data_IF_134638555676
#
_entry.id   IF_134638555676
#
_cell.length_a   1.000
_cell.length_b   1.000
_cell.length_c   1.000
_cell.angle_alpha   90.00
_cell.angle_beta   90.00
_cell.angle_gamma   90.00
#
_symmetry.space_group_name_H-M   'P 1'
#
loop_
_entity.id
_entity.type
_entity.pdbx_description
1 polymer ?
#
# COMPACT_ATOMS: atom_id res chain seq x y z
N UNK A 1 -11.78 -37.31 6.37
CA UNK A 1 -12.56 -36.24 6.74
C UNK A 1 -12.44 -35.19 5.78
N UNK A 2 -12.56 -33.98 5.46
CA UNK A 2 -12.76 -32.82 5.06
C UNK A 2 -12.91 -31.72 5.86
N UNK A 3 -11.56 -30.89 6.76
CA UNK A 3 -12.52 -29.97 7.46
C UNK A 3 -12.75 -30.38 9.01
N UNK A 4 -12.91 -31.87 9.79
CA UNK A 4 -12.88 -32.03 10.61
C UNK A 4 -12.09 -31.20 11.70
N UNK A 5 -10.94 -31.13 11.83
CA UNK A 5 -10.02 -30.22 12.59
C UNK A 5 -10.15 -28.81 12.21
N UNK A 6 -10.78 -28.26 11.55
CA UNK A 6 -11.18 -27.06 11.63
C UNK A 6 -12.32 -26.79 12.39
N UNK A 7 -13.16 -27.25 12.16
CA UNK A 7 -14.68 -27.34 12.76
C UNK A 7 -14.56 -27.40 14.06
N UNK A 8 -13.36 -28.90 14.96
CA UNK A 8 -13.26 -28.81 16.17
C UNK A 8 -12.74 -27.32 16.96
N UNK A 9 -11.69 -26.88 16.45
CA UNK A 9 -11.36 -25.72 16.51
C UNK A 9 -11.76 -24.49 16.78
N UNK A 10 -12.59 -23.86 15.62
CA UNK A 10 -13.76 -23.00 15.14
C UNK A 10 -15.10 -23.38 16.85
N UNK A 11 -15.11 -24.56 16.46
CA UNK A 11 -16.10 -25.30 18.14
C UNK A 11 -15.49 -24.60 19.44
N UNK A 12 -14.19 -24.69 19.59
CA UNK A 12 -13.74 -24.76 20.96
C UNK A 12 -13.14 -22.91 21.42
N UNK A 13 -14.06 -21.96 20.44
CA UNK A 13 -13.79 -21.05 20.47
C UNK A 13 -14.23 -20.15 21.32
N UNK A 14 -13.90 -19.03 21.78
CA UNK A 14 -15.24 -18.46 23.03
C UNK A 14 -16.18 -17.23 21.68
N UNK A 15 -17.21 -17.21 22.19
CA UNK A 15 -18.37 -16.77 21.39
C UNK A 15 -17.31 -15.22 20.88
N UNK A 16 -16.94 -14.49 21.45
CA UNK A 16 -16.02 -13.38 20.96
C UNK A 16 -14.51 -13.64 19.71
N UNK A 17 -13.74 -14.42 20.04
CA UNK A 17 -13.10 -15.55 19.42
C UNK A 17 -13.50 -15.73 17.89
N UNK A 18 -15.23 -16.73 17.97
CA UNK A 18 -15.61 -16.93 16.80
C UNK A 18 -15.98 -16.04 16.11
N UNK A 19 -16.68 -14.80 16.93
CA UNK A 19 -17.45 -13.56 15.97
C UNK A 19 -16.21 -12.75 15.32
N UNK A 20 -15.20 -13.04 15.77
CA UNK A 20 -13.61 -12.26 15.43
C UNK A 20 -12.99 -12.87 14.17
N UNK A 21 -13.27 -14.53 14.16
CA UNK A 21 -12.66 -15.45 13.09
C UNK A 21 -13.53 -14.93 12.13
N UNK A 22 -14.89 -15.51 12.36
CA UNK A 22 -16.07 -16.14 11.36
C UNK A 22 -16.96 -14.68 10.88
N UNK A 23 -16.41 -13.79 11.45
CA UNK A 23 -18.01 -13.01 11.85
C UNK A 23 -18.98 -12.84 12.43
N UNK A 24 -20.48 -12.13 11.90
CA UNK A 24 -21.67 -11.88 12.33
C UNK A 24 -23.02 -13.36 11.02
N UNK A 25 -23.40 -13.44 11.61
CA UNK A 25 -24.90 -13.70 10.82
C UNK A 25 -25.80 -12.69 10.41
N UNK A 26 -24.96 -11.61 9.97
CA UNK A 26 -25.74 -10.23 10.08
C UNK A 26 -26.68 -10.38 8.84
N UNK A 27 -27.86 -9.27 8.90
CA UNK A 27 -28.94 -9.29 7.62
C UNK A 27 -27.90 -8.73 6.47
N UNK A 28 -27.47 -8.07 6.49
CA UNK A 28 -26.59 -7.22 5.82
C UNK A 28 -25.11 -7.16 5.96
N UNK A 29 -24.34 -7.83 5.47
CA UNK A 29 -23.16 -8.66 5.18
C UNK A 29 -21.99 -7.06 4.71
N UNK A 30 -22.82 -6.16 3.84
CA UNK A 30 -21.57 -4.89 3.52
C UNK A 30 -21.42 -4.37 4.91
N UNK A 31 -22.13 -3.93 5.38
CA UNK A 31 -22.07 -3.21 6.71
C UNK A 31 -21.57 -4.02 8.50
N UNK A 32 -22.05 -5.16 8.45
CA UNK A 32 -22.26 -5.92 9.87
C UNK A 32 -21.51 -6.85 9.84
N UNK A 33 -21.04 -7.37 8.62
CA UNK A 33 -20.16 -8.64 8.63
C UNK A 33 -19.34 -8.97 9.78
N UNK A 34 -18.56 -7.83 10.55
CA UNK A 34 -17.43 -8.06 11.18
C UNK A 34 -17.97 -7.01 12.59
N UNK A 35 -17.74 -7.22 13.66
CA UNK A 35 -17.82 -5.88 14.82
C UNK A 35 -16.90 -5.06 14.71
N UNK A 36 -15.74 -5.44 14.47
CA UNK A 36 -14.74 -4.10 14.62
C UNK A 36 -13.87 -4.46 12.99
N UNK A 37 -13.01 -3.67 13.20
CA UNK A 37 -11.96 -3.50 11.42
C UNK A 37 -10.81 -4.89 12.20
N UNK A 38 -9.98 -5.29 11.38
CA UNK A 38 -8.61 -6.36 12.03
C UNK A 38 -7.51 -5.86 10.75
N UNK A 39 -6.53 -5.56 11.54
CA UNK A 39 -5.37 -5.21 10.34
C UNK A 39 -4.90 -6.53 10.29
N UNK A 40 -3.90 -7.18 9.20
CA UNK A 40 -3.32 -8.09 9.03
C UNK A 40 -1.99 -7.83 9.78
N UNK A 41 -1.59 -8.74 10.58
CA UNK A 41 -0.51 -8.37 11.11
C UNK A 41 0.19 -10.34 10.92
N UNK A 42 1.29 -9.97 10.92
CA UNK A 42 2.13 -11.79 10.83
C UNK A 42 2.51 -12.25 12.50
N UNK A 43 1.56 -12.15 13.40
CA UNK A 43 1.62 -11.88 14.51
C UNK A 43 3.26 -11.12 15.28
N UNK A 44 3.56 -11.66 16.11
CA UNK A 44 4.56 -11.41 17.21
C UNK A 44 5.76 -12.20 16.81
N UNK A 45 5.87 -12.76 15.72
CA UNK A 45 6.46 -13.98 14.95
C UNK A 45 7.98 -13.44 14.76
N UNK A 46 8.09 -12.05 14.13
CA UNK A 46 9.34 -11.95 13.30
C UNK A 46 10.07 -11.37 15.36
N UNK A 47 11.52 -11.58 15.00
CA UNK A 47 12.51 -11.55 15.82
C UNK A 47 13.17 -10.40 15.51
N UNK A 48 13.13 -9.08 16.37
CA UNK A 48 13.77 -7.90 16.32
C UNK A 48 15.52 -8.39 16.51
N UNK A 49 16.08 -7.56 15.43
CA UNK A 49 17.15 -7.69 15.27
C UNK A 49 18.20 -6.83 16.34
N UNK A 50 19.15 -6.84 17.18
CA UNK A 50 19.43 -5.63 18.01
C UNK A 50 20.35 -4.31 17.68
N UNK A 51 20.10 -3.36 17.75
CA UNK A 51 20.99 -2.36 17.44
C UNK A 51 22.09 -2.19 16.96
N UNK A 52 22.95 -2.64 17.55
CA UNK A 52 24.61 -3.29 17.23
C UNK A 52 24.78 -4.69 16.22
N UNK A 53 23.92 -4.99 16.03
CA UNK A 53 23.84 -6.00 14.62
C UNK A 53 23.52 -5.89 13.57
N UNK A 54 22.82 -4.39 13.14
CA UNK A 54 22.33 -3.78 12.23
C UNK A 54 23.21 -4.12 10.93
N UNK A 55 24.58 -3.00 11.23
CA UNK A 55 25.16 -2.80 9.96
C UNK A 55 25.96 -4.24 9.71
N UNK A 56 26.24 -4.92 10.42
CA UNK A 56 26.70 -6.22 10.54
C UNK A 56 25.61 -7.11 9.43
N UNK A 57 24.49 -7.16 9.72
CA UNK A 57 23.22 -7.92 9.46
C UNK A 57 23.43 -7.36 7.78
N UNK A 58 23.34 -6.09 7.74
CA UNK A 58 23.28 -5.77 6.36
C UNK A 58 24.35 -5.64 5.55
N UNK A 59 25.56 -6.02 6.30
CA UNK A 59 26.71 -5.73 5.03
C UNK A 59 26.69 -7.65 4.81
N UNK A 60 25.95 -8.94 5.60
CA UNK A 60 25.71 -9.70 4.83
C UNK A 60 24.95 -10.22 4.05
N UNK A 61 23.57 -9.51 3.99
CA UNK A 61 22.74 -9.47 3.14
C UNK A 61 22.99 -8.66 1.88
N UNK A 62 23.99 -7.54 2.09
CA UNK A 62 24.60 -7.09 1.03
C UNK A 62 25.85 -7.87 -0.23
N UNK A 63 26.20 -9.01 0.66
CA UNK A 63 27.34 -9.93 0.02
C UNK A 63 26.17 -11.04 -0.25
N UNK A 64 24.68 -11.53 -0.07
CA UNK A 64 24.16 -12.44 -0.77
C UNK A 64 23.83 -12.82 -2.16
N UNK A 65 24.04 -13.05 -3.21
CA UNK A 65 23.22 -13.67 -4.62
C UNK A 65 22.11 -14.05 -4.38
N UNK A 66 20.76 -13.67 -4.85
CA UNK A 66 19.64 -14.24 -5.15
C UNK A 66 18.96 -14.15 -6.53
N UNK A 67 19.53 -15.01 -7.63
CA UNK A 67 19.22 -15.41 -8.53
C UNK A 67 17.48 -15.95 -8.54
N UNK A 68 17.32 -15.37 -9.59
CA UNK A 68 15.78 -14.94 -10.27
C UNK A 68 14.55 -14.97 -8.91
N UNK A 69 15.04 -13.84 -8.41
CA UNK A 69 13.82 -13.44 -7.58
C UNK A 69 13.63 -11.93 -8.31
N UNK A 70 12.17 -11.45 -8.58
CA UNK A 70 11.75 -10.26 -8.84
C UNK A 70 12.24 -9.30 -7.62
N UNK A 71 12.66 -8.16 -8.02
CA UNK A 71 12.71 -6.94 -6.99
C UNK A 71 12.31 -5.57 -7.51
N UNK A 72 11.94 -5.14 -6.59
CA UNK A 72 11.74 -3.47 -6.57
C UNK A 72 12.45 -2.47 -5.65
N UNK A 73 12.58 -1.43 -6.09
CA UNK A 73 13.13 0.06 -4.76
C UNK A 73 12.55 0.93 -4.74
N UNK A 74 12.21 1.02 -3.29
CA UNK A 74 11.61 2.10 -2.90
C UNK A 74 12.63 3.53 -2.61
N UNK A 75 11.65 4.66 -2.91
CA UNK A 75 12.69 5.62 -2.92
C UNK A 75 11.93 6.51 -1.99
N UNK A 76 12.07 7.37 -0.81
CA UNK A 76 11.15 7.80 0.31
C UNK A 76 11.68 9.43 -0.63
N UNK A 77 11.19 10.74 -0.54
CA UNK A 77 11.43 11.95 -0.72
C UNK A 77 10.39 12.89 0.87
N UNK A 78 10.82 12.79 1.63
CA UNK A 78 10.19 13.34 2.79
C UNK A 78 9.70 15.00 3.26
N UNK A 79 9.38 15.19 2.14
CA UNK A 79 9.33 17.12 2.07
C UNK A 79 8.09 17.04 1.43
N UNK A 80 7.17 18.32 2.35
CA UNK A 80 5.89 18.59 1.79
C UNK A 80 6.07 19.90 1.71
N UNK A 81 5.40 20.73 0.54
CA UNK A 81 4.84 21.91 1.00
C UNK A 81 3.96 22.54 2.06
N UNK A 82 2.91 21.10 1.99
CA UNK A 82 1.91 21.57 3.08
C UNK A 82 1.50 20.22 3.52
N UNK A 83 1.16 19.97 5.14
CA UNK A 83 0.53 19.49 5.79
C UNK A 83 -0.78 19.19 5.43
N UNK A 84 -1.31 17.77 4.89
CA UNK A 84 -2.52 17.37 4.55
C UNK A 84 -3.01 16.92 5.97
N UNK A 85 -4.31 17.11 6.44
CA UNK A 85 -4.58 16.82 8.07
C UNK A 85 -4.67 15.11 8.00
N UNK A 86 -5.13 14.46 6.92
CA UNK A 86 -5.24 12.90 7.01
C UNK A 86 -3.62 12.55 7.04
N UNK A 87 -3.05 12.93 6.76
CA UNK A 87 -1.76 12.28 5.98
C UNK A 87 -0.99 12.27 7.21
N UNK A 88 -0.19 10.40 7.46
CA UNK A 88 1.04 9.95 8.36
C UNK A 88 1.94 10.45 7.89
N UNK A 89 2.70 11.06 7.09
CA UNK A 89 3.52 10.93 5.94
C UNK A 89 3.99 11.83 6.05
N UNK A 90 3.18 13.21 6.34
CA UNK A 90 4.56 14.37 6.75
C UNK A 90 5.71 14.49 7.93
N UNK A 91 6.78 14.73 7.37
CA UNK A 91 8.14 15.17 8.07
C UNK A 91 8.70 16.69 7.86
N UNK A 92 8.79 16.70 6.89
CA UNK A 92 9.23 18.20 6.60
C UNK A 92 8.72 19.82 5.73
N UNK A 93 9.09 20.49 5.84
CA UNK A 93 8.52 21.20 4.79
C UNK A 93 9.42 21.27 3.82
N UNK A 94 8.89 21.48 2.16
CA UNK A 94 9.37 21.53 1.35
C UNK A 94 10.83 22.97 1.33
N UNK A 95 11.85 22.62 1.23
CA UNK A 95 12.69 24.12 1.04
C UNK A 95 13.94 23.75 0.08
N UNK A 96 14.22 24.09 -1.19
CA UNK A 96 14.93 23.77 -2.24
C UNK A 96 16.30 23.34 -2.00
N UNK A 97 16.89 24.79 -0.86
CA UNK A 97 18.29 24.39 -0.69
C UNK A 97 18.16 22.87 0.27
N UNK A 98 17.66 22.75 1.11
CA UNK A 98 17.53 21.48 2.12
C UNK A 98 16.96 20.33 1.43
N UNK A 99 16.09 20.11 0.41
CA UNK A 99 15.82 19.55 -0.65
C UNK A 99 17.39 18.66 -1.27
N UNK A 100 17.89 20.03 -2.01
CA UNK A 100 19.33 19.59 -2.93
C UNK A 100 20.55 18.56 -2.01
N UNK A 101 20.47 19.52 -0.28
CA UNK A 101 21.58 18.66 0.22
C UNK A 101 21.26 17.10 0.52
N UNK A 102 19.57 17.30 1.03
CA UNK A 102 19.42 15.89 0.97
C UNK A 102 19.32 14.56 -0.49
N UNK A 103 19.01 15.32 -1.41
CA UNK A 103 19.44 14.71 -2.86
C UNK A 103 20.72 14.05 -2.61
N UNK A 104 21.80 14.72 -2.53
CA UNK A 104 23.35 14.80 -2.61
C UNK A 104 23.52 13.56 -1.50
N UNK A 105 22.69 13.21 -0.30
CA UNK A 105 23.32 12.03 0.43
C UNK A 105 22.38 11.38 -0.22
N UNK A 106 21.45 11.67 -1.15
CA UNK A 106 20.17 10.13 -1.36
C UNK A 106 20.96 9.27 -2.64
N UNK A 107 21.76 10.49 -3.36
CA UNK A 107 22.55 9.60 -4.39
C UNK A 107 23.96 9.21 -3.86
N UNK A 108 24.55 9.37 -2.94
CA UNK A 108 25.78 8.81 -1.64
C UNK A 108 25.39 7.42 -1.84
N UNK A 109 23.53 7.52 -1.14
CA UNK A 109 23.44 6.03 0.16
C UNK A 109 22.87 5.27 -1.58
N UNK A 110 22.25 5.61 -2.86
CA UNK A 110 22.34 4.65 -4.11
C UNK A 110 24.03 3.86 -4.61
N UNK A 111 24.65 5.31 -4.36
CA UNK A 111 26.03 5.03 -4.71
C UNK A 111 26.70 4.08 -3.60
N UNK A 112 26.64 3.44 -2.21
CA UNK A 112 27.06 2.81 -1.49
C UNK A 112 26.58 1.33 -1.78
N UNK A 113 25.65 1.43 -2.58
CA UNK A 113 24.89 0.07 -3.22
C UNK A 113 25.39 -0.44 -4.05
N UNK A 114 25.71 0.60 -5.14
CA UNK A 114 25.46 0.33 -6.45
C UNK A 114 26.20 -1.20 -6.85
N UNK A 115 27.12 -1.73 -6.18
CA UNK A 115 28.39 -2.78 -6.96
C UNK A 115 27.83 -3.85 -5.82
N UNK A 116 27.06 -3.95 -4.80
CA UNK A 116 26.57 -5.26 -4.15
C UNK A 116 26.61 -6.85 -4.84
N UNK A 117 27.23 -7.62 -3.94
CA UNK A 117 25.93 -8.81 -5.38
C UNK A 117 25.15 -8.98 -4.80
N UNK A 118 24.10 -8.85 -3.90
CA UNK A 118 22.87 -8.85 -3.74
C UNK A 118 22.03 -7.99 -4.88
N UNK A 119 22.75 -6.59 -4.88
CA UNK A 119 21.59 -6.00 -6.32
C UNK A 119 21.85 -6.51 -7.83
N UNK A 120 23.42 -6.41 -7.79
CA UNK A 120 23.71 -7.10 -8.77
C UNK A 120 23.41 -8.63 -9.50
N UNK A 121 22.93 -9.64 -8.67
CA UNK A 121 22.42 -11.02 -9.12
C UNK A 121 20.96 -10.84 -9.28
N UNK A 122 20.26 -9.57 -9.79
CA UNK A 122 19.26 -9.70 -10.76
C UNK A 122 18.47 -7.99 -10.78
N UNK A 123 17.55 -8.15 -11.99
CA UNK A 123 16.89 -6.77 -12.04
C UNK A 123 16.18 -6.01 -11.22
N UNK A 124 15.64 -4.86 -11.11
CA UNK A 124 14.97 -4.43 -10.31
C UNK A 124 13.73 -4.06 -11.27
N UNK A 125 12.78 -4.70 -11.29
CA UNK A 125 11.49 -4.64 -11.78
C UNK A 125 10.72 -3.08 -12.16
N UNK A 126 10.65 -2.68 -10.69
CA UNK A 126 9.96 -1.19 -10.43
C UNK A 126 10.83 -0.43 -9.56
N UNK A 127 10.65 0.73 -9.54
CA UNK A 127 11.17 1.73 -8.71
C UNK A 127 9.91 2.69 -8.68
N UNK A 128 9.89 2.85 -7.34
CA UNK A 128 8.06 3.91 -6.63
C UNK A 128 9.20 5.33 -5.79
N UNK A 129 9.57 6.11 -6.51
CA UNK A 129 9.61 7.48 -5.67
C UNK A 129 8.06 8.30 -4.96
N UNK A 130 8.04 8.01 -3.49
CA UNK A 130 7.18 8.34 -2.81
C UNK A 130 7.51 9.13 -1.01
N UNK A 131 6.62 9.18 -0.71
CA UNK A 131 7.00 9.72 0.85
C UNK A 131 6.06 10.65 1.15
N UNK A 132 6.52 12.07 1.58
CA UNK A 132 6.05 13.36 1.48
C UNK A 132 5.28 13.57 -0.04
N UNK A 133 5.92 14.39 -0.40
CA UNK A 133 5.69 14.91 -2.04
C UNK A 133 7.09 15.25 -3.24
N UNK A 134 7.52 14.01 -3.42
CA UNK A 134 8.15 13.88 -4.39
C UNK A 134 8.11 15.39 -5.73
N UNK A 135 7.22 15.42 -6.18
CA UNK A 135 6.86 16.39 -7.53
C UNK A 135 7.46 17.46 -6.83
N UNK A 136 7.70 17.77 -5.29
CA UNK A 136 8.07 19.11 -4.68
C UNK A 136 9.49 19.34 -5.65
N UNK A 137 10.34 18.46 -5.74
CA UNK A 137 12.16 19.33 -6.46
C UNK A 137 11.60 19.39 -7.45
N UNK A 138 12.89 20.37 -7.24
CA UNK A 138 13.15 21.62 -8.69
C UNK A 138 13.80 20.49 -9.91
N UNK A 139 13.42 20.82 -11.09
CA UNK A 139 14.06 19.80 -12.67
C UNK A 139 15.46 19.58 -12.25
N UNK A 140 16.40 20.04 -12.03
CA UNK A 140 18.16 19.92 -11.47
C UNK A 140 17.59 18.47 -10.81
N UNK A 141 17.31 18.25 -9.55
CA UNK A 141 17.42 17.86 -8.75
C UNK A 141 16.76 16.64 -8.89
N UNK A 142 15.69 16.46 -9.76
CA UNK A 142 14.96 15.39 -10.24
C UNK A 142 15.78 14.84 -11.28
N UNK A 143 16.72 15.80 -12.29
CA UNK A 143 18.08 14.71 -13.02
C UNK A 143 18.65 13.99 -12.30
N UNK A 144 19.65 14.70 -11.84
CA UNK A 144 20.54 14.44 -10.75
C UNK A 144 19.99 13.07 -10.12
N UNK A 145 18.76 12.69 -9.13
CA UNK A 145 18.34 11.77 -8.54
C UNK A 145 18.18 10.55 -9.97
N UNK A 146 17.02 10.66 -10.75
CA UNK A 146 16.88 10.26 -12.30
C UNK A 146 18.31 9.39 -12.56
N UNK A 147 19.06 10.29 -12.87
CA UNK A 147 20.39 9.70 -13.29
C UNK A 147 21.28 8.91 -12.54
N UNK A 148 21.48 9.25 -11.55
CA UNK A 148 22.06 7.98 -10.19
C UNK A 148 21.15 7.16 -10.22
N UNK A 149 19.70 6.99 -10.10
CA UNK A 149 18.99 5.94 -10.13
C UNK A 149 19.49 4.76 -11.50
N UNK A 150 19.78 5.52 -12.60
CA UNK A 150 19.74 4.71 -13.38
C UNK A 150 21.34 3.94 -13.75
N UNK A 151 22.25 4.98 -12.77
CA UNK A 151 23.61 4.20 -12.93
C UNK A 151 23.79 3.41 -11.94
N UNK A 152 22.76 3.55 -10.81
CA UNK A 152 22.93 2.44 -9.30
C UNK A 152 22.28 1.13 -9.33
N UNK A 153 21.22 1.17 -9.98
CA UNK A 153 20.09 0.39 -9.83
C UNK A 153 20.21 -0.61 -11.06
N UNK A 154 20.83 -1.93 -11.23
CA UNK A 154 20.38 -2.82 -12.13
C UNK A 154 18.66 -2.90 -12.87
N UNK A 155 18.16 -1.55 -13.63
CA UNK A 155 17.29 -1.72 -13.92
C UNK A 155 16.41 -2.95 -15.06
N UNK A 156 15.34 -3.72 -14.73
CA UNK A 156 15.08 -4.46 -16.32
C UNK A 156 14.89 -3.81 -17.28
N UNK A 157 14.59 -3.96 -17.99
CA UNK A 157 14.45 -3.39 -19.62
C UNK A 157 13.03 -2.52 -19.53
N UNK A 158 12.40 -3.48 -19.32
CA UNK A 158 10.64 -3.04 -19.00
C UNK A 158 9.98 -2.21 -17.79
N UNK A 159 11.25 -1.92 -16.91
CA UNK A 159 10.97 -1.48 -15.48
C UNK A 159 9.87 0.02 -15.92
N UNK A 160 8.87 -0.35 -14.55
CA UNK A 160 8.42 0.64 -13.96
C UNK A 160 8.94 1.48 -13.02
N UNK A 161 8.93 2.96 -13.37
CA UNK A 161 9.12 4.29 -12.72
C UNK A 161 8.28 5.07 -12.33
N UNK A 162 7.82 5.34 -10.97
CA UNK A 162 6.52 5.92 -10.30
C UNK A 162 6.62 6.82 -9.58
N UNK A 163 6.37 8.16 -10.35
CA UNK A 163 6.51 9.53 -9.59
C UNK A 163 5.02 9.45 -9.06
N UNK A 164 5.18 9.47 -7.15
CA UNK A 164 3.65 10.12 -6.71
C UNK A 164 3.75 11.57 -6.72
N UNK A 165 2.49 12.41 -6.83
CA UNK A 165 2.67 13.68 -7.08
C UNK A 165 1.53 14.78 -6.28
N UNK A 166 1.58 15.71 -6.40
CA UNK A 166 0.51 16.33 -6.06
C UNK A 166 0.25 17.43 -7.38
N UNK A 167 -1.28 17.98 -7.45
CA UNK A 167 -2.41 18.23 -8.86
C UNK A 167 -1.37 19.60 -8.67
N UNK A 168 -0.51 20.41 -7.87
CA UNK A 168 -0.49 21.79 -7.47
C UNK A 168 1.37 21.78 -8.37
N UNK A 169 1.73 20.65 -8.91
CA UNK A 169 3.37 20.33 -9.44
C UNK A 169 3.41 19.84 -10.44
N UNK A 170 1.93 20.04 -11.23
CA UNK A 170 1.72 19.65 -12.58
C UNK A 170 1.96 20.41 -13.41
N UNK A 171 3.25 21.30 -13.59
CA UNK A 171 3.64 22.16 -14.31
C UNK A 171 5.10 22.28 -15.06
N UNK A 172 4.83 22.57 -16.74
CA UNK A 172 5.50 21.62 -17.69
C UNK A 172 7.03 21.87 -17.21
N UNK A 173 7.50 22.59 -16.78
CA UNK A 173 9.37 22.29 -16.69
C UNK A 173 9.22 21.36 -15.42
N UNK A 174 8.25 21.08 -15.12
CA UNK A 174 8.62 19.67 -13.95
C UNK A 174 7.91 18.27 -14.20
N UNK A 175 6.87 18.59 -15.19
CA UNK A 175 6.38 17.08 -15.88
C UNK A 175 7.81 16.67 -16.77
N UNK A 176 8.43 18.02 -17.69
CA UNK A 176 9.22 17.47 -18.42
C UNK A 176 10.43 16.78 -17.76
N UNK A 177 10.80 17.67 -16.50
CA UNK A 177 12.44 17.34 -15.92
C UNK A 177 12.10 15.76 -15.55
N UNK A 178 10.41 15.29 -15.41
CA UNK A 178 10.22 13.51 -15.00
C UNK A 178 10.77 12.91 -15.55
N UNK A 179 9.52 13.25 -16.82
CA UNK A 179 9.31 12.07 -18.12
C UNK A 179 10.41 12.14 -19.02
N UNK A 180 11.58 13.15 -19.56
CA UNK A 180 12.79 12.87 -19.95
C UNK A 180 13.64 12.23 -19.41
N UNK A 181 13.73 11.91 -17.98
CA UNK A 181 14.12 10.69 -17.03
C UNK A 181 13.99 9.97 -17.01
N UNK A 182 12.88 9.34 -17.41
CA UNK A 182 12.32 8.14 -17.78
C UNK A 182 11.11 7.58 -16.34
N UNK A 183 10.54 8.70 -15.68
CA UNK A 183 9.43 8.37 -15.53
C UNK A 183 8.19 7.84 -16.38
N UNK A 184 7.61 6.90 -16.02
CA UNK A 184 6.62 6.27 -17.28
C UNK A 184 5.50 5.76 -16.17
N UNK A 185 5.21 6.03 -15.00
CA UNK A 185 4.12 5.98 -14.44
C UNK A 185 3.81 7.45 -13.18
N UNK A 186 2.90 8.01 -13.12
CA UNK A 186 2.69 9.07 -12.26
C UNK A 186 1.63 8.47 -11.66
N UNK A 187 1.62 8.95 -9.77
CA UNK A 187 0.53 8.33 -9.12
C UNK A 187 -0.03 9.83 -8.50
N UNK A 188 -1.33 10.67 -8.94
CA UNK A 188 -1.64 11.96 -8.91
C UNK A 188 -2.37 12.14 -7.12
N UNK A 189 -2.36 12.34 -6.14
CA UNK A 189 -2.76 12.82 -5.24
C UNK A 189 -4.23 13.39 -5.39
N UNK A 190 -5.34 13.16 -5.18
CA UNK A 190 -6.53 14.23 -6.00
C UNK A 190 -7.35 13.95 -4.68
N UNK A 191 -7.99 12.46 -3.70
CA UNK A 191 -8.26 12.85 -2.67
C UNK A 191 -10.00 12.59 -3.29
N UNK A 192 -10.29 13.65 -3.59
CA UNK A 192 -11.47 14.38 -4.04
C UNK A 192 -11.48 15.49 -5.54
N UNK A 193 -12.41 15.14 -6.21
CA UNK A 193 -12.94 16.57 -6.77
C UNK A 193 -13.59 17.57 -6.56
N UNK A 194 -13.89 17.38 -5.29
CA UNK A 194 -15.27 18.32 -4.71
C UNK A 194 -13.74 19.99 -3.40
N UNK A 195 -14.09 20.75 -4.34
CA UNK A 195 -13.33 22.00 -3.16
C UNK A 195 -13.65 21.97 -2.12
N UNK A 196 -15.13 21.63 -1.63
CA UNK A 196 -14.80 22.01 0.05
C UNK A 196 -14.38 20.60 0.45
N UNK A 197 -14.58 19.58 0.30
CA UNK A 197 -13.60 18.32 0.95
C UNK A 197 -12.26 18.54 0.52
N UNK A 198 -11.98 19.13 -0.30
CA UNK A 198 -10.50 19.54 -0.04
C UNK A 198 -9.74 20.20 0.18
N UNK A 199 -10.62 21.35 0.72
CA UNK A 199 -10.24 22.58 1.69
C UNK A 199 -10.27 21.91 3.16
N UNK A 200 -11.22 21.39 3.36
CA UNK A 200 -11.28 20.77 4.72
C UNK A 200 -9.76 20.00 5.43
N UNK A 201 -9.19 19.07 3.98
CA UNK A 201 -7.55 18.50 4.09
C UNK A 201 -7.28 19.29 3.76
N UNK A 202 -6.69 20.52 4.20
CA UNK A 202 -5.02 20.83 3.30
C UNK A 202 -5.21 21.06 2.03
N UNK A 203 -6.23 20.82 1.02
CA UNK A 203 -5.90 21.06 -0.42
C UNK A 203 -6.68 21.73 -0.97
N UNK A 204 -6.14 23.09 -1.80
CA UNK A 204 -6.68 24.26 -2.60
C UNK A 204 -7.23 24.20 -3.42
N UNK A 205 -6.75 23.65 -4.85
CA UNK A 205 -7.35 23.82 -5.74
C UNK A 205 -8.76 23.27 -6.27
N UNK A 206 -9.29 23.60 -7.08
CA UNK A 206 -10.53 23.22 -7.41
C UNK A 206 -11.02 22.64 -8.59
N UNK A 207 -12.05 21.85 -8.91
CA UNK A 207 -12.67 20.61 -9.84
C UNK A 207 -11.59 21.14 -11.11
N UNK A 208 -12.01 22.39 -11.74
CA UNK A 208 -11.45 23.03 -13.03
C UNK A 208 -10.43 22.47 -13.23
N UNK A 209 -9.11 23.42 -12.15
CA UNK A 209 -7.91 23.04 -12.30
C UNK A 209 -7.39 21.71 -12.03
N UNK A 210 -8.00 20.95 -11.59
CA UNK A 210 -7.56 19.47 -10.94
C UNK A 210 -7.81 18.86 -12.72
N UNK A 211 -9.01 19.00 -13.29
CA UNK A 211 -9.01 18.07 -14.77
C UNK A 211 -8.17 19.04 -15.31
N UNK A 212 -7.85 19.94 -15.68
CA UNK A 212 -6.84 20.81 -16.68
C UNK A 212 -5.79 20.22 -16.22
N UNK A 213 -5.10 20.22 -15.15
CA UNK A 213 -3.83 19.64 -15.08
C UNK A 213 -3.49 17.92 -15.28
N UNK A 214 -4.55 17.27 -15.45
CA UNK A 214 -4.44 16.01 -15.26
C UNK A 214 -4.09 15.91 -17.17
N UNK A 215 -5.33 16.88 -17.58
CA UNK A 215 -5.29 17.04 -19.13
C UNK A 215 -3.75 17.19 -19.78
N UNK A 216 -3.07 18.44 -18.72
CA UNK A 216 -2.05 18.85 -19.27
C UNK A 216 -1.07 17.45 -19.24
N UNK A 217 -1.16 16.73 -18.60
CA UNK A 217 0.55 15.57 -17.66
C UNK A 217 -0.16 14.90 -18.99
N UNK A 218 -1.12 14.24 -19.14
CA UNK A 218 -1.84 13.19 -20.11
C UNK A 218 -1.70 13.47 -21.55
N UNK A 219 -1.83 14.86 -22.19
CA UNK A 219 -1.23 15.35 -23.09
C UNK A 219 -0.05 14.70 -23.89
N UNK A 220 0.94 14.94 -22.72
CA UNK A 220 2.40 14.12 -23.48
C UNK A 220 2.51 12.90 -23.71
N UNK A 221 1.34 11.73 -22.87
CA UNK A 221 1.07 10.79 -23.27
C UNK A 221 2.79 9.60 -23.33
N UNK A 222 3.43 9.79 -22.60
CA UNK A 222 4.75 9.39 -22.18
C UNK A 222 4.41 8.40 -20.65
N UNK A 223 3.65 9.06 -19.70
CA UNK A 223 3.49 7.81 -18.62
C UNK A 223 2.00 7.59 -18.34
N UNK A 224 1.87 6.39 -17.46
CA UNK A 224 0.40 6.15 -17.48
C UNK A 224 -0.23 7.08 -15.83
N UNK A 225 -0.90 7.06 -16.24
CA UNK A 225 -1.52 8.71 -14.89
C UNK A 225 -2.81 7.59 -14.33
N UNK A 226 -2.46 7.99 -12.71
CA UNK A 226 -3.38 7.34 -11.38
C UNK A 226 -3.50 8.43 -10.86
N UNK A 227 -4.62 8.55 -10.24
CA UNK A 227 -5.12 9.31 -9.32
C UNK A 227 -5.49 8.74 -7.83
N UNK A 228 -5.37 9.27 -6.78
CA UNK A 228 -5.70 8.64 -5.68
C UNK A 228 -6.63 9.71 -5.36
N UNK A 229 -8.00 8.56 -5.09
CA UNK A 229 -9.07 9.02 -4.49
C UNK A 229 -9.32 8.56 -2.87
N UNK A 230 -9.93 9.03 -1.96
CA UNK A 230 -10.39 8.89 -0.38
C UNK A 230 -11.98 8.54 -0.26
N UNK A 231 -12.52 7.89 0.47
CA UNK A 231 -13.73 7.99 0.65
C UNK A 231 -13.59 7.81 2.14
N UNK A 232 -14.49 8.54 2.70
CA UNK A 232 -14.97 8.65 4.18
C UNK A 232 -14.60 10.07 4.54
N UNK A 233 -14.10 10.85 3.74
CA UNK A 233 -13.33 12.15 4.11
C UNK A 233 -14.68 13.38 5.23
N UNK A 234 -14.10 13.76 6.23
CA UNK A 234 -15.33 15.34 6.48
C UNK A 234 -16.18 15.88 5.19
N UNK A 235 -17.25 15.98 5.43
CA UNK A 235 -17.82 17.01 4.37
C UNK A 235 -17.94 16.11 3.10
N UNK A 236 -17.69 15.19 2.75
CA UNK A 236 -17.86 14.12 1.68
C UNK A 236 -19.45 13.23 2.12
N UNK A 237 -20.50 14.17 1.02
CA UNK A 237 -21.29 13.23 1.21
C UNK A 237 -21.48 11.93 0.39
N UNK A 238 -22.70 10.89 -0.04
CA UNK A 238 -22.66 10.15 -0.73
C UNK A 238 -22.84 10.66 -1.89
N UNK A 239 -23.66 12.05 -2.28
CA UNK A 239 -23.65 12.69 -3.73
C UNK A 239 -22.45 12.86 -3.82
N UNK A 240 -21.34 13.75 -3.11
CA UNK A 240 -20.69 13.79 -3.67
C UNK A 240 -19.26 12.72 -4.25
N UNK A 241 -19.55 12.08 -3.46
CA UNK A 241 -18.56 11.01 -3.62
C UNK A 241 -19.06 10.05 -4.82
N UNK A 242 -20.74 10.08 -5.38
CA UNK A 242 -20.78 9.65 -6.78
C UNK A 242 -20.39 10.75 -7.58
N UNK A 243 -20.12 11.88 -7.24
CA UNK A 243 -19.84 12.84 -8.68
C UNK A 243 -18.37 12.97 -8.56
N UNK A 244 -17.70 12.03 -7.67
CA UNK A 244 -16.10 12.06 -7.42
C UNK A 244 -15.93 10.75 -9.14
N UNK A 245 -17.18 9.18 -8.43
CA UNK A 245 -16.81 8.38 -8.92
C UNK A 245 -17.02 8.76 -10.34
N UNK A 246 -17.99 9.25 -10.94
CA UNK A 246 -18.40 9.60 -12.04
C UNK A 246 -17.72 10.74 -13.06
N UNK A 247 -16.56 11.39 -12.43
CA UNK A 247 -15.80 11.87 -12.94
C UNK A 247 -14.57 11.61 -13.54
N UNK A 248 -14.59 10.26 -12.61
CA UNK A 248 -13.34 8.94 -13.56
C UNK A 248 -13.79 8.76 -15.05
N UNK A 249 -15.12 8.02 -15.26
CA UNK A 249 -15.38 8.10 -16.77
C UNK A 249 -14.56 9.00 -17.93
N UNK A 250 -14.88 10.17 -17.29
CA UNK A 250 -14.65 11.50 -18.13
C UNK A 250 -12.92 12.07 -17.90
N UNK A 251 -11.87 11.99 -16.69
CA UNK A 251 -11.09 12.36 -16.83
C UNK A 251 -10.03 11.52 -18.01
N UNK A 252 -8.92 12.65 -17.61
CA UNK A 252 -7.79 12.13 -19.03
C UNK A 252 -6.82 11.26 -18.00
N UNK A 253 -7.00 10.08 -17.27
CA UNK A 253 -6.20 8.58 -16.45
C UNK A 253 -6.39 8.14 -16.85
N UNK A 254 -5.42 7.00 -17.13
CA UNK A 254 -5.11 5.24 -16.94
C UNK A 254 -5.48 4.54 -15.87
N UNK A 255 -5.55 5.21 -14.89
CA UNK A 255 -5.99 4.40 -13.69
C UNK A 255 -6.34 5.35 -12.72
N UNK A 256 -7.20 4.39 -11.26
CA UNK A 256 -7.17 5.03 -9.98
C UNK A 256 -7.37 4.31 -8.86
N UNK A 257 -6.93 4.83 -7.93
CA UNK A 257 -6.72 3.82 -6.26
C UNK A 257 -7.90 4.69 -5.70
N UNK A 258 -8.72 3.60 -4.72
CA UNK A 258 -10.01 4.44 -4.16
C UNK A 258 -9.17 3.63 -2.86
N UNK A 259 -8.79 5.02 -1.53
CA UNK A 259 -8.49 4.46 -0.55
C UNK A 259 -9.79 4.45 0.71
N UNK A 260 -9.66 3.86 1.60
CA UNK A 260 -10.82 4.03 2.68
C UNK A 260 -9.78 5.09 3.46
N UNK A 261 -10.44 5.91 4.33
CA UNK A 261 -10.08 6.76 5.05
C UNK A 261 -9.37 6.07 6.22
N UNK A 262 -8.18 6.54 6.69
CA UNK A 262 -8.07 5.95 8.61
C UNK A 262 -7.77 7.40 9.36
N UNK A 263 -8.29 7.27 10.28
CA UNK A 263 -7.75 8.53 11.08
C UNK A 263 -6.97 7.80 12.32
N UNK A 264 -5.65 8.24 12.73
CA UNK A 264 -4.76 8.22 13.27
C UNK A 264 -5.27 8.46 14.86
N UNK A 265 -5.08 7.80 15.80
CA UNK A 265 -4.99 8.33 16.93
C UNK A 265 -3.79 9.84 16.77
N UNK A 266 -3.87 10.93 17.69
CA UNK A 266 -3.53 12.05 17.63
C UNK A 266 -3.46 12.68 16.84
N UNK A 267 -3.91 12.63 15.37
CA UNK A 267 -3.91 12.93 14.43
C UNK A 267 -4.26 14.80 14.05
N UNK A 268 -3.58 15.27 13.59
CA UNK A 268 -4.34 16.80 12.93
C UNK A 268 -5.70 16.58 12.51
N UNK A 269 -5.76 15.72 11.96
CA UNK A 269 -7.59 14.93 11.23
C UNK A 269 -8.19 14.84 12.75
N UNK A 270 -8.39 14.00 13.61
CA UNK A 270 -8.75 13.57 14.70
C UNK A 270 -8.99 14.90 15.70
N UNK A 271 -8.28 15.82 15.77
CA UNK A 271 -7.89 16.96 16.47
C UNK A 271 -8.97 17.82 16.12
N UNK A 272 -9.02 18.31 14.62
CA UNK A 272 -9.47 18.78 14.10
C UNK A 272 -11.08 18.61 14.02
N UNK A 273 -11.60 17.43 14.20
CA UNK A 273 -12.85 16.74 14.16
C UNK A 273 -12.89 16.90 15.92
N UNK A 274 -12.81 16.82 16.84
CA UNK A 274 -12.39 16.72 18.23
C UNK A 274 -13.14 18.07 18.40
N UNK A 275 -11.96 19.62 18.00
CA UNK A 275 -12.33 20.40 18.51
C UNK A 275 -13.24 21.02 17.63
N UNK A 276 -14.46 20.41 16.74
CA UNK A 276 -15.24 20.75 15.98
C UNK A 276 -15.11 21.81 14.50
N UNK A 277 -14.26 21.77 14.17
CA UNK A 277 -13.56 22.88 13.13
C UNK A 277 -13.87 21.80 11.60
N UNK A 278 -14.13 20.50 11.56
CA UNK A 278 -14.49 19.45 10.63
C UNK A 278 -15.52 19.03 11.21
N UNK A 279 -16.37 18.50 9.97
CA UNK A 279 -17.25 17.42 10.37
C UNK A 279 -17.12 16.17 11.06
N UNK A 280 -17.38 14.98 11.47
CA UNK A 280 -17.30 13.64 11.82
C UNK A 280 -17.17 13.44 10.11
N UNK A 281 -15.89 12.49 10.20
CA UNK A 281 -15.65 11.22 9.08
C UNK A 281 -16.77 10.36 8.70
N UNK A 282 -16.99 9.84 7.46
CA UNK A 282 -17.65 8.58 7.53
C UNK A 282 -17.31 7.37 8.73
N UNK A 283 -18.48 7.03 9.21
CA UNK A 283 -18.69 5.92 9.92
C UNK A 283 -18.35 4.19 9.19
N UNK A 284 -17.60 3.50 9.42
CA UNK A 284 -17.44 2.22 8.51
C UNK A 284 -18.40 1.96 7.83
N UNK A 285 -19.54 1.74 8.77
CA UNK A 285 -20.86 1.43 7.96
C UNK A 285 -21.29 2.50 6.42
N UNK A 286 -20.75 3.57 6.90
CA UNK A 286 -20.98 4.94 5.55
C UNK A 286 -20.20 4.93 4.61
N UNK A 287 -18.76 4.30 4.91
CA UNK A 287 -17.54 3.48 4.01
C UNK A 287 -17.93 2.56 3.54
N UNK A 288 -18.51 1.89 4.00
CA UNK A 288 -18.95 -0.09 3.17
C UNK A 288 -19.98 0.73 1.91
N UNK A 289 -20.89 1.21 2.15
CA UNK A 289 -21.65 2.01 1.48
C UNK A 289 -20.99 2.99 0.26
N UNK A 290 -20.42 3.50 0.45
CA UNK A 290 -19.49 4.59 -0.59
C UNK A 290 -18.69 3.49 -1.38
N UNK A 291 -18.02 2.63 -0.81
CA UNK A 291 -17.55 1.50 -1.38
C UNK A 291 -18.00 0.47 -2.36
N UNK A 292 -19.27 0.43 -1.70
CA UNK A 292 -20.46 -0.57 -2.93
C UNK A 292 -21.13 0.36 -4.02
N UNK A 293 -21.11 1.89 -3.63
CA UNK A 293 -21.12 2.16 -4.52
C UNK A 293 -20.24 2.52 -5.79
N UNK A 294 -19.23 2.72 -5.70
CA UNK A 294 -18.22 2.77 -6.52
C UNK A 294 -17.47 1.63 -6.98
N UNK A 295 -17.71 0.41 -6.85
CA UNK A 295 -17.50 -0.84 -7.16
C UNK A 295 -18.94 -0.64 -8.17
N UNK A 296 -19.76 -0.54 -8.29
CA UNK A 296 -20.95 -0.93 -9.30
C UNK A 296 -21.12 -0.24 -9.92
N UNK A 297 -20.55 1.21 -10.17
CA UNK A 297 -19.76 1.88 -10.95
C UNK A 297 -18.91 1.97 -11.83
N UNK A 298 -17.83 1.33 -11.15
CA UNK A 298 -16.56 0.80 -11.75
C UNK A 298 -16.52 -0.38 -12.42
N UNK A 299 -17.54 -1.51 -11.99
CA UNK A 299 -18.24 -2.57 -13.21
C UNK A 299 -18.30 -2.05 -14.19
N UNK A 300 -18.20 -1.48 -14.80
CA UNK A 300 -18.32 -0.77 -16.00
C UNK A 300 -17.42 -1.34 -17.06
N UNK A 301 -17.72 -1.98 -18.08
CA UNK A 301 -16.53 -2.52 -19.19
C UNK A 301 -15.44 -1.48 -19.21
N UNK A 302 -15.35 -0.57 -19.15
CA UNK A 302 -14.15 0.24 -19.61
C UNK A 302 -12.59 0.47 -18.28
N UNK A 303 -13.29 -0.66 -16.84
CA UNK A 303 -12.51 -0.33 -16.18
C UNK A 303 -12.41 -1.96 -16.16
N UNK A 304 -10.74 -2.41 -15.36
CA UNK A 304 -10.48 -2.96 -14.86
C UNK A 304 -9.99 -3.37 -13.66
N UNK A 305 -10.15 -4.15 -12.58
CA UNK A 305 -9.33 -3.99 -11.30
C UNK A 305 -7.76 -4.92 -11.46
N UNK A 306 -6.82 -4.46 -10.62
CA UNK A 306 -5.59 -4.71 -10.07
C UNK A 306 -5.71 -4.90 -8.52
N UNK A 307 -6.07 -4.39 -7.99
CA UNK A 307 -6.48 -5.00 -6.58
C UNK A 307 -7.79 -4.48 -6.21
N UNK A 308 -8.21 -4.53 -4.73
CA UNK A 308 -9.35 -4.20 -3.84
C UNK A 308 -9.49 -2.25 -3.84
N UNK A 309 -7.84 -2.02 -3.87
CA UNK A 309 -8.56 -0.50 -4.38
C UNK A 309 -8.22 0.07 -5.39
N UNK A 310 -7.93 -0.74 -6.28
CA UNK A 310 -6.55 -0.38 -7.60
C UNK A 310 -7.77 -0.76 -8.94
N UNK A 311 -7.72 0.08 -9.46
CA UNK A 311 -8.45 0.23 -11.08
C UNK A 311 -7.85 0.53 -11.92
N UNK A 312 -7.80 0.05 -13.45
CA UNK A 312 -7.03 0.52 -14.52
C UNK A 312 -8.38 0.90 -15.41
N UNK A 313 -8.57 2.06 -16.17
CA UNK A 313 -9.39 2.34 -17.31
C UNK A 313 -8.40 1.95 -18.66
N UNK A 314 -6.84 1.90 -18.32
CA UNK A 314 -6.46 1.02 -19.75
C UNK A 314 -5.14 0.40 -19.82
N UNK A 315 -4.51 -0.03 -20.78
CA UNK A 315 -4.09 -1.67 -20.32
C UNK A 315 -2.13 -0.62 -20.40
N UNK A 316 -2.01 0.67 -20.18
CA UNK A 316 -0.45 1.85 -19.48
C UNK A 316 -0.68 1.21 -18.10
N UNK A 317 -1.57 0.90 -17.37
CA UNK A 317 -1.22 1.00 -16.02
C UNK A 317 -1.52 -0.56 -15.84
N UNK A 318 -0.48 -0.35 -14.98
CA UNK A 318 0.28 -1.79 -14.56
C UNK A 318 0.08 -2.05 -13.34
N UNK A 319 0.63 -1.28 -12.41
CA UNK A 319 1.47 -1.00 -10.84
C UNK A 319 1.61 -2.39 -10.64
N UNK A 320 3.48 -2.46 -11.15
CA UNK A 320 4.03 -3.49 -10.70
C UNK A 320 5.10 -3.24 -10.01
N UNK A 321 4.79 -2.04 -8.98
CA UNK A 321 5.52 -2.21 -7.54
C UNK A 321 4.77 -2.42 -6.97
N UNK A 322 3.01 -1.88 -6.67
CA UNK A 322 2.38 -2.47 -5.68
C UNK A 322 1.95 -3.70 -5.68
N UNK A 323 2.00 -4.46 -7.17
CA UNK A 323 1.67 -5.76 -7.06
C UNK A 323 3.03 -6.48 -6.75
N UNK A 324 4.29 -6.04 -6.93
CA UNK A 324 5.12 -6.84 -6.53
C UNK A 324 5.15 -6.82 -4.90
N UNK A 325 5.09 -5.44 -4.22
CA UNK A 325 5.01 -5.46 -2.63
C UNK A 325 4.55 -6.63 -2.21
N UNK A 326 3.36 -6.30 -2.69
CA UNK A 326 1.85 -7.06 -1.77
C UNK A 326 2.20 -8.51 -2.12
N UNK A 327 2.60 -9.30 -2.97
CA UNK A 327 3.27 -10.02 -3.16
C UNK A 327 4.56 -10.42 -2.39
N UNK A 328 5.23 -10.04 -1.41
CA UNK A 328 5.83 -9.75 -0.62
C UNK A 328 7.45 -10.52 -1.50
N UNK A 329 7.97 -10.23 -2.68
CA UNK A 329 8.79 -9.79 -2.81
C UNK A 329 10.12 -8.84 -2.72
N UNK A 330 11.06 -8.77 -2.72
CA UNK A 330 11.80 -7.76 -1.99
C UNK A 330 11.95 -6.68 -2.78
N UNK A 331 12.06 -5.57 -1.66
CA UNK A 331 11.65 -3.89 -1.64
C UNK A 331 13.15 -3.70 -1.05
N UNK A 332 14.05 -2.57 -1.94
CA UNK A 332 14.87 -2.24 -1.51
C UNK A 332 15.07 -0.59 -0.87
N UNK A 333 15.03 -0.65 -0.10
CA UNK A 333 14.44 0.70 0.59
C UNK A 333 15.89 1.89 0.46
N UNK A 334 15.40 3.06 -0.04
CA UNK A 334 16.50 4.65 -0.11
C UNK A 334 15.78 5.53 0.64
N UNK A 335 16.15 6.42 1.43
CA UNK A 335 15.72 7.49 1.52
C UNK A 335 15.10 7.78 3.32
N UNK A 336 15.41 8.58 3.78
CA UNK A 336 14.90 9.00 5.17
C UNK A 336 13.47 8.55 5.14
N UNK A 337 12.92 7.71 5.98
CA UNK A 337 11.89 6.96 6.24
C UNK A 337 11.54 6.02 5.50
N UNK A 338 12.20 5.46 4.27
CA UNK A 338 11.92 4.42 3.70
C UNK A 338 11.89 2.93 4.47
N UNK A 339 10.59 2.16 3.87
CA UNK A 339 10.61 1.00 4.56
C UNK A 339 10.99 0.04 3.71
N UNK A 340 11.26 -1.51 3.83
CA UNK A 340 11.64 -2.34 2.75
C UNK A 340 11.93 -3.84 3.46
N UNK A 341 12.14 -4.46 2.67
CA UNK A 341 12.72 -6.11 2.94
C UNK A 341 13.54 -6.76 1.92
N UNK A 342 14.51 -7.18 2.65
CA UNK A 342 15.40 -8.33 1.39
C UNK A 342 15.73 -9.11 2.04
N UNK A 343 16.19 -10.29 1.22
CA UNK A 343 17.03 -11.33 2.31
C UNK A 343 16.06 -12.48 3.45
N UNK A 344 14.52 -12.02 3.50
CA UNK A 344 13.72 -12.12 4.76
C UNK A 344 14.29 -11.57 6.19
N UNK A 345 14.23 -10.36 5.65
CA UNK A 345 14.87 -9.45 6.67
C UNK A 345 14.23 -8.07 6.38
N UNK A 346 12.67 -7.39 6.81
CA UNK A 346 12.44 -6.09 7.11
C UNK A 346 13.46 -5.43 7.67
N UNK A 347 13.48 -3.90 7.23
CA UNK A 347 14.21 -2.74 7.40
C UNK A 347 13.40 -1.64 7.74
N UNK A 348 13.50 -0.40 8.16
CA UNK A 348 13.74 0.46 8.88
C UNK A 348 14.36 1.83 8.64
N UNK A 349 14.44 3.01 7.60
CA UNK A 349 15.64 4.23 7.90
C UNK A 349 15.15 4.62 8.63
N UNK A 350 16.03 5.54 9.58
CA UNK A 350 15.57 6.63 9.80
C UNK A 350 14.81 7.83 9.64
N UNK A 351 14.04 8.71 10.52
CA UNK A 351 12.54 9.01 9.35
C UNK A 351 13.28 10.51 9.81
N UNK A 352 14.33 11.22 10.76
CA UNK A 352 15.00 11.94 11.18
C UNK A 352 16.12 12.24 10.10
N UNK A 353 15.91 13.35 9.17
CA UNK A 353 16.77 13.77 7.89
C UNK A 353 18.15 13.75 8.26
N UNK A 354 18.68 14.78 9.30
CA UNK A 354 19.68 14.89 10.12
C UNK A 354 20.73 13.47 10.50
N UNK A 355 19.84 12.55 11.23
CA UNK A 355 20.27 11.24 11.77
C UNK A 355 20.41 10.75 10.38
N UNK A 356 19.58 10.48 9.91
CA UNK A 356 19.83 9.99 8.02
C UNK A 356 21.10 10.17 7.25
N UNK A 357 21.44 11.43 7.61
CA UNK A 357 22.62 12.38 6.47
C UNK A 357 23.55 11.79 7.32
N UNK A 358 23.70 11.58 8.61
CA UNK A 358 24.98 11.48 9.01
C UNK A 358 25.47 10.30 9.02
N UNK A 359 23.97 9.00 9.08
CA UNK A 359 24.65 7.44 8.94
C UNK A 359 25.42 7.39 7.58
N UNK A 360 24.90 8.31 6.48
CA UNK A 360 25.33 7.98 4.98
C UNK A 360 26.85 8.57 5.02
N UNK A 361 26.79 9.97 5.82
CA UNK A 361 28.27 10.70 5.97
C UNK A 361 29.58 9.58 6.30
N UNK A 362 28.79 8.84 6.91
CA UNK A 362 29.69 7.82 7.71
C UNK A 362 29.97 6.35 7.03
N UNK A 363 29.52 6.38 5.59
CA UNK A 363 29.22 5.05 4.79
C UNK A 363 28.58 4.00 5.58
N UNK A 364 27.68 4.49 6.32
CA UNK A 364 26.98 3.17 6.98
C UNK A 364 25.19 3.21 6.67
N UNK A 365 24.48 2.39 6.20
CA UNK A 365 23.32 2.28 6.38
C UNK A 365 22.70 3.34 7.23
N UNK A 366 21.55 4.00 6.82
CA UNK A 366 20.80 4.79 7.84
C UNK A 366 19.44 4.30 8.28
N UNK A 367 20.11 3.03 8.97
CA UNK A 367 18.88 1.90 9.87
C UNK A 367 18.33 2.94 11.02
N UNK A 368 16.93 2.22 11.33
CA UNK A 368 16.33 2.55 12.62
C UNK A 368 15.69 1.27 13.03
N UNK A 369 15.29 0.65 12.24
CA UNK A 369 15.07 -0.93 12.97
C UNK A 369 14.97 -2.42 11.71
N UNK A 370 15.71 -3.13 12.51
CA UNK A 370 15.53 -4.51 11.42
C UNK A 370 14.91 -5.32 12.39
N UNK A 371 14.21 -6.52 11.80
CA UNK A 371 13.38 -7.65 12.03
C UNK A 371 13.62 -8.73 11.26
N UNK A 372 13.92 -10.19 11.67
CA UNK A 372 14.04 -10.72 11.23
C UNK A 372 12.25 -11.79 10.59
N UNK A 373 11.92 -12.11 9.01
CA UNK A 373 10.94 -11.95 9.12
C UNK A 373 10.11 -14.09 9.73
N UNK A 374 9.10 -13.70 9.97
CA UNK A 374 9.07 -15.25 10.29
C UNK A 374 8.90 -15.89 8.99
N UNK A 375 9.08 -17.46 9.44
CA UNK A 375 9.63 -18.27 8.52
C UNK A 375 8.05 -18.68 7.43
N UNK A 376 7.04 -18.20 7.73
CA UNK A 376 5.85 -18.55 7.14
C UNK A 376 5.30 -17.10 6.20
N UNK A 377 6.52 -16.15 6.39
CA UNK A 377 6.23 -15.04 5.60
C UNK A 377 5.88 -15.72 4.02
N UNK A 378 6.04 -16.38 3.98
CA UNK A 378 5.39 -16.58 2.11
C UNK A 378 4.39 -16.86 2.28
N UNK A 379 3.70 -17.42 3.45
CA UNK A 379 2.19 -18.50 3.41
C UNK A 379 1.21 -16.80 4.01
N UNK A 380 1.80 -15.59 4.38
CA UNK A 380 1.07 -14.38 4.40
C UNK A 380 0.64 -13.76 3.22
N UNK A 381 2.08 -13.32 2.59
CA UNK A 381 1.95 -12.72 1.31
C UNK A 381 1.46 -14.04 0.46
N UNK A 382 1.32 -15.04 0.46
CA UNK A 382 0.15 -15.75 -0.58
C UNK A 382 -1.04 -15.30 -0.38
N UNK A 383 -1.06 -15.68 0.85
CA UNK A 383 -3.13 -15.50 0.89
C UNK A 383 -3.33 -13.67 1.23
N UNK A 384 -2.60 -12.40 1.31
CA UNK A 384 -3.04 -11.34 1.07
C UNK A 384 -2.96 -11.22 -0.21
N UNK A 385 -1.95 -11.24 -1.29
CA UNK A 385 -1.96 -11.48 -2.48
C UNK A 385 -3.20 -11.66 -3.15
N UNK A 386 -3.49 -12.96 -3.09
CA UNK A 386 -4.92 -13.64 -3.57
C UNK A 386 -5.98 -12.78 -3.14
N UNK A 387 -6.37 -12.52 -2.00
CA UNK A 387 -6.84 -11.65 -1.69
C UNK A 387 -7.22 -10.27 -1.62
N UNK A 388 -6.45 -9.51 -1.96
CA UNK A 388 -6.15 -8.41 -2.37
C UNK A 388 -6.98 -8.38 -3.82
N UNK A 389 -6.45 -9.48 -4.87
CA UNK A 389 -7.37 -10.10 -6.19
C UNK A 389 -8.67 -10.39 -6.19
N UNK A 390 -9.28 -10.20 -5.00
CA UNK A 390 -10.80 -10.66 -4.77
C UNK A 390 -10.39 -11.73 -4.95
N UNK A 391 -10.06 -12.81 -4.55
CA UNK A 391 -9.81 -14.42 -4.94
C UNK A 391 -9.23 -15.12 -4.04
N UNK A 392 -9.14 -16.29 -3.46
CA UNK A 392 -8.11 -17.46 -3.05
C UNK A 392 -8.67 -18.51 -3.67
N UNK A 393 -7.39 -19.56 -3.74
CA UNK A 393 -7.79 -20.36 -4.36
C UNK A 393 -6.72 -21.81 -3.39
N UNK A 394 -7.37 -22.57 -2.68
CA UNK A 394 -6.90 -23.34 -1.91
C UNK A 394 -6.19 -24.34 -1.93
N UNK A 395 -6.39 -25.16 -3.47
CA UNK A 395 -5.51 -25.86 -4.27
C UNK A 395 -4.07 -25.68 -4.27
N UNK A 396 -3.89 -24.00 -4.29
CA UNK A 396 -2.42 -23.45 -4.66
C UNK A 396 -1.80 -23.10 -3.02
N UNK A 397 -2.58 -22.90 -2.28
CA UNK A 397 -2.09 -22.84 -0.54
C UNK A 397 -1.51 -24.43 0.04
N UNK A 398 -2.52 -25.55 -0.70
CA UNK A 398 -2.29 -26.78 -0.19
C UNK A 398 -0.63 -27.49 -1.11
N UNK A 399 -0.92 -26.94 -2.45
CA UNK A 399 0.33 -27.46 -3.11
C UNK A 399 1.69 -26.86 -2.25
N UNK A 400 1.42 -25.41 -1.80
CA UNK A 400 3.02 -24.90 -1.36
C UNK A 400 2.84 -25.47 0.41
N UNK A 401 1.72 -25.47 1.20
CA UNK A 401 2.03 -25.44 2.01
C UNK A 401 1.24 -27.22 2.98
N UNK A 402 0.72 -27.62 2.03
CA UNK A 402 0.58 -29.23 2.71
C UNK A 402 -1.39 -29.54 2.52
N UNK A 403 -1.89 -30.21 2.91
CA UNK A 403 -3.19 -30.72 2.31
C UNK A 403 -4.25 -29.80 3.63
N UNK A 404 -3.67 -29.43 4.80
CA UNK A 404 -4.62 -28.98 5.58
C UNK A 404 -4.82 -27.57 5.50
N UNK A 405 -4.13 -27.40 4.33
CA UNK A 405 -4.88 -26.01 3.74
C UNK A 405 -6.33 -25.71 3.23
N UNK A 406 -6.53 -27.13 2.80
CA UNK A 406 -7.98 -27.62 2.40
C UNK A 406 -9.29 -27.99 3.03
N UNK A 407 -8.89 -28.08 4.93
CA UNK A 407 -9.61 -27.82 5.76
C UNK A 407 -10.22 -26.58 5.76
N UNK A 408 -10.00 -25.44 5.07
CA UNK A 408 -10.55 -23.77 5.20
C UNK A 408 -11.53 -23.81 3.86
N UNK A 409 -12.43 -24.84 3.49
CA UNK A 409 -12.99 -24.73 2.70
C UNK A 409 -14.35 -25.17 3.68
N UNK A 410 -14.10 -25.38 5.17
CA UNK A 410 -15.50 -25.21 5.84
C UNK A 410 -15.71 -23.56 6.40
N UNK A 411 -14.56 -23.12 6.22
CA UNK A 411 -14.54 -21.77 6.44
C UNK A 411 -15.05 -21.05 5.36
N UNK A 412 -14.84 -21.44 4.74
CA UNK A 412 -15.88 -20.76 3.07
C UNK A 412 -16.93 -21.00 2.70
N UNK A 413 -17.08 -22.24 3.42
CA UNK A 413 -18.58 -22.71 3.34
C UNK A 413 -19.81 -21.55 4.47
N UNK A 414 -18.86 -21.27 5.23
CA UNK A 414 -19.67 -20.28 6.54
C UNK A 414 -19.80 -18.95 5.80
N UNK A 415 -18.17 -18.30 4.75
CA UNK A 415 -18.50 -17.07 4.98
C UNK A 415 -19.24 -16.78 3.16
N UNK A 416 -19.72 -18.12 2.41
CA UNK A 416 -20.63 -18.09 1.71
C UNK A 416 -22.24 -18.08 1.86
N UNK A 417 -22.69 -18.69 2.87
CA UNK A 417 -23.29 -18.50 3.91
C UNK A 417 -23.81 -16.93 4.37
N UNK A 418 -23.05 -16.56 4.65
CA UNK A 418 -22.75 -15.12 4.76
C UNK A 418 -22.74 -13.92 3.74
N UNK A 419 -22.59 -14.10 2.89
CA UNK A 419 -22.58 -13.19 1.73
C UNK A 419 -21.55 -12.69 0.92
N UNK A 420 -20.05 -13.34 2.15
CA UNK A 420 -18.44 -12.52 2.03
C UNK A 420 -17.85 -12.76 0.57
N UNK A 421 -18.44 -14.20 -0.11
CA UNK A 421 -17.90 -14.94 -0.77
C UNK A 421 -18.90 -15.87 -1.43
N UNK A 422 -17.90 -16.16 -3.15
CA UNK A 422 -19.18 -17.08 -3.69
C UNK A 422 -17.69 -18.06 -4.16
N UNK A 423 -18.31 -19.67 -3.24
CA UNK A 423 -17.35 -20.75 -4.27
C UNK A 423 -17.36 -21.15 -5.48
N UNK A 424 -16.18 -20.98 -6.35
CA UNK A 424 -16.25 -21.44 -7.35
C UNK A 424 -15.95 -22.78 -7.82
N UNK A 425 -15.20 -23.00 -9.14
CA UNK A 425 -14.23 -24.35 -9.08
C UNK A 425 -13.22 -24.31 -9.28
N UNK A 426 -12.49 -23.00 -9.15
CA UNK A 426 -11.42 -23.09 -8.94
C UNK A 426 -10.81 -21.68 -8.22
N UNK A 427 -11.62 -21.12 -7.47
CA UNK A 427 -11.69 -20.21 -6.52
C UNK A 427 -12.61 -19.71 -5.75
N UNK A 428 -12.58 -19.50 -4.42
CA UNK A 428 -13.69 -18.61 -3.62
C UNK A 428 -13.60 -17.53 -4.24
N UNK A 429 -14.42 -16.21 -4.47
CA UNK A 429 -14.51 -14.87 -5.23
C UNK A 429 -14.89 -13.81 -4.03
N UNK A 430 -14.62 -13.12 -3.38
CA UNK A 430 -14.83 -12.29 -2.82
C UNK A 430 -16.11 -11.33 -3.61
N UNK A 431 -17.33 -11.23 -2.62
CA UNK A 431 -18.16 -10.28 -3.11
C UNK A 431 -17.83 -8.90 -2.84
N UNK A 432 -18.93 -7.85 -2.81
CA UNK A 432 -18.53 -6.55 -2.77
C UNK A 432 -18.37 -6.59 -0.90
N UNK A 433 -19.20 -6.93 -0.71
CA UNK A 433 -19.50 -7.43 1.03
C UNK A 433 -17.89 -7.96 1.55
N UNK A 434 -17.39 -9.20 1.33
CA UNK A 434 -16.46 -9.41 1.18
C UNK A 434 -14.49 -8.69 0.47
N UNK A 435 -14.99 -8.36 -0.01
CA UNK A 435 -13.74 -7.16 -0.46
C UNK A 435 -14.01 -5.50 0.48
N UNK A 436 -14.87 -5.73 0.94
CA UNK A 436 -14.63 -4.22 1.87
C UNK A 436 -14.25 -5.24 3.04
N UNK A 437 -14.68 -6.20 3.33
CA UNK A 437 -13.86 -6.94 4.72
C UNK A 437 -12.61 -7.58 4.64
N UNK A 438 -11.96 -7.45 2.94
CA UNK A 438 -10.65 -8.36 2.78
C UNK A 438 -9.81 -8.73 3.93
N UNK A 439 -9.18 -7.59 4.51
CA UNK A 439 -8.44 -7.76 5.86
C UNK A 439 -8.93 -8.44 6.60
N UNK A 440 -10.09 -8.05 7.37
CA UNK A 440 -10.44 -9.48 8.36
C UNK A 440 -11.10 -10.56 7.84
N UNK A 441 -10.61 -11.01 6.56
CA UNK A 441 -11.14 -12.35 5.98
C UNK A 441 -9.43 -12.82 6.04
N UNK A 442 -8.84 -11.95 5.67
CA UNK A 442 -6.62 -12.84 5.39
C UNK A 442 -7.00 -12.80 7.17
N UNK A 443 -6.62 -12.08 7.87
CA UNK A 443 -6.48 -12.45 9.53
C UNK A 443 -7.05 -13.25 9.44
N UNK A 444 -7.99 -13.90 9.73
CA UNK A 444 -9.07 -15.30 9.79
C UNK A 444 -8.62 -16.17 9.25
N UNK A 445 -8.19 -16.31 7.61
CA UNK A 445 -7.28 -17.36 7.13
C UNK A 445 -6.20 -17.54 7.64
N UNK A 446 -5.31 -17.27 8.19
CA UNK A 446 -3.52 -16.74 8.97
C UNK A 446 -3.55 -17.46 10.03
N UNK A 447 -4.82 -16.98 10.88
CA UNK A 447 -4.83 -17.60 12.60
C UNK A 447 -5.36 -19.42 12.17
N UNK A 448 -6.12 -19.21 11.19
CA UNK A 448 -6.75 -20.92 10.66
C UNK A 448 -6.06 -21.40 10.16
N UNK A 449 -5.13 -21.07 9.48
CA UNK A 449 -3.72 -21.81 8.87
C UNK A 449 -2.45 -22.44 9.76
N UNK A 450 -2.40 -20.70 10.10
CA UNK A 450 -1.27 -21.29 11.91
C UNK A 450 -2.03 -22.60 12.91
N UNK A 451 -2.85 -22.55 13.36
CA UNK A 451 -3.81 -23.27 13.91
C UNK A 451 -4.00 -24.71 13.56
N UNK A 452 -3.93 -24.65 12.13
CA UNK A 452 -4.34 -26.15 11.55
C UNK A 452 -2.75 -27.08 10.99
N UNK A 453 -1.23 -25.58 10.79
CA UNK A 453 -0.02 -26.58 10.19
C UNK A 453 0.84 -26.14 11.57
N UNK A 454 0.70 -25.46 12.31
CA UNK A 454 1.79 -25.41 13.63
C UNK A 454 0.94 -25.75 15.00
N UNK A 455 -0.32 -26.00 15.35
CA UNK A 455 -1.12 -26.59 16.37
C UNK A 455 -1.42 -25.25 16.95
N UNK A 456 -0.46 -24.19 17.26
CA UNK A 456 -0.86 -23.04 17.80
C UNK A 456 -2.04 -22.11 17.28
N UNK A 457 -2.74 -21.56 18.37
CA UNK A 457 -4.32 -21.06 18.04
C UNK A 457 -3.64 -19.52 18.52
N UNK A 458 -3.92 -18.75 18.11
CA UNK A 458 -3.50 -17.44 18.83
C UNK A 458 -5.09 -16.46 17.82
N UNK A 459 -5.47 -15.93 18.40
CA UNK A 459 -6.40 -15.14 17.91
C UNK A 459 -6.02 -13.56 18.18
N UNK A 460 -5.47 -13.08 17.99
CA UNK A 460 -5.12 -11.86 18.28
C UNK A 460 -5.64 -10.80 17.85
N UNK A 461 -6.00 -9.39 18.56
CA UNK A 461 -6.71 -8.72 18.86
C UNK A 461 -6.04 -7.14 18.79
N UNK A 462 -5.38 -6.79 18.04
CA UNK A 462 -4.23 -5.95 18.25
C UNK A 462 -5.20 -4.78 17.97
N UNK A 463 -5.25 -3.28 18.93
CA UNK A 463 -5.99 -1.92 18.84
C UNK A 463 -5.69 -1.42 17.21
N UNK A 464 -6.55 -1.40 16.16
CA UNK A 464 -6.14 -0.42 14.88
C UNK A 464 -6.13 0.34 15.55
N UNK A 465 -4.84 1.75 15.55
CA UNK A 465 -4.90 3.11 16.11
C UNK A 465 -6.11 3.70 15.21
N UNK A 466 -6.92 3.57 14.58
CA UNK A 466 -7.37 3.94 13.73
C UNK A 466 -9.42 4.25 13.76
N UNK A 467 -9.64 3.60 14.59
CA UNK A 467 -11.39 3.62 15.27
C UNK A 467 -11.21 3.12 16.62
N UNK A 468 -11.88 4.63 16.99
CA UNK A 468 -12.03 4.28 18.43
C UNK A 468 -13.06 3.98 18.99
#
# INVERSE_FOLDING_TARGET
MKGSRLKQILTNMSPEQYALTVGTAAEESLVEAFVKRRVVHAGVRGKPIMPGDWQVTWQSLQGQSQENEQRVAYIHIPFCRHRCLYCGFFQNYSEEESEAVYIDHLIKELQMSRDSPYLSSGPVNAVFIGGGTPSTLAPQQVARLLDAIRDCLPLANDYELTLEGRVNDLVPSKIEAWLDHGVNRVSIGVQSFNPEVRRGVGRLDDTQTILKRLELLTSYNQAAVIIDLIYGLPNQTNQIWANDISLLKTAAIDGMDLYQLNIFENSALQQAIHAGKLSPAATTAQQARMFAAAEAELSAPIFSRLSICHWRKTNRERSIYNTLTKAGHSVIPFGAGAGGSIGGVAMFLNRDVDNYMKSVEQGQKPLAGMMMQPADSGLHNMVIGQLERGYLQLSVLAACYGPAALELESLLEIWQGRGLLEIGPAAARLTVAGQFWYMNIAQSILECLHALLDGEHSVEVQPIAAQG
#
